data_IF_731537659597
#
_entry.id   IF_731537659597
#
_cell.length_a   1.000
_cell.length_b   1.000
_cell.length_c   1.000
_cell.angle_alpha   90.00
_cell.angle_beta   90.00
_cell.angle_gamma   90.00
#
_symmetry.space_group_name_H-M   'P 1'
#
loop_
_entity.id
_entity.type
_entity.pdbx_description
1 polymer ?
#
# COMPACT_ATOMS: atom_id res chain seq x y z
N UNK A 1 51.42 33.85 -7.74
CA UNK A 1 51.08 35.59 -7.73
C UNK A 1 49.68 35.95 -8.15
N UNK A 2 48.93 36.88 -7.13
CA UNK A 2 48.94 36.79 -5.74
C UNK A 2 47.64 36.70 -5.07
N UNK A 3 47.50 36.27 -4.12
CA UNK A 3 46.87 36.13 -2.62
C UNK A 3 46.37 37.18 -1.72
N UNK A 4 45.43 37.42 -1.76
CA UNK A 4 44.96 38.33 -0.49
C UNK A 4 43.27 37.85 -0.44
N UNK A 5 42.96 37.29 0.75
CA UNK A 5 43.19 37.43 2.66
C UNK A 5 42.37 38.37 2.48
N UNK A 6 41.29 37.97 3.24
CA UNK A 6 40.90 38.49 5.13
C UNK A 6 39.60 38.23 5.59
N UNK A 7 39.96 37.81 6.88
CA UNK A 7 38.93 37.27 7.74
C UNK A 7 37.52 37.05 7.83
N UNK A 8 37.19 36.67 8.73
CA UNK A 8 37.40 35.61 10.25
C UNK A 8 35.78 35.95 11.26
N UNK A 9 35.34 34.97 11.08
CA UNK A 9 34.48 34.80 12.94
C UNK A 9 33.15 36.03 13.21
N UNK A 10 32.55 35.59 13.87
CA UNK A 10 32.47 34.62 14.67
C UNK A 10 31.31 33.26 14.96
N UNK A 11 31.66 32.53 16.08
CA UNK A 11 30.67 31.57 16.34
C UNK A 11 29.64 31.87 17.67
N UNK A 12 28.61 31.76 17.65
CA UNK A 12 27.61 31.66 18.74
C UNK A 12 26.92 30.82 18.90
N UNK A 13 26.39 29.86 19.96
CA UNK A 13 25.84 28.80 20.72
C UNK A 13 24.16 29.34 21.53
N UNK A 14 23.55 28.24 21.08
CA UNK A 14 22.48 27.85 21.62
C UNK A 14 21.87 29.10 22.33
N UNK A 15 20.38 29.04 22.06
CA UNK A 15 19.15 28.68 23.13
C UNK A 15 18.39 29.73 23.12
N UNK A 16 17.24 29.27 23.24
CA UNK A 16 15.25 29.66 23.20
C UNK A 16 14.91 30.60 22.55
N UNK A 17 13.65 30.21 22.12
CA UNK A 17 12.66 30.62 21.17
C UNK A 17 11.27 29.52 21.17
N UNK A 18 11.24 29.34 22.08
CA UNK A 18 9.98 28.35 22.88
C UNK A 18 8.31 29.58 23.24
N UNK A 19 7.91 29.50 22.64
CA UNK A 19 6.20 30.26 22.69
C UNK A 19 5.90 31.65 21.92
N UNK A 20 5.28 31.37 20.86
CA UNK A 20 4.47 32.14 20.91
C UNK A 20 3.62 31.65 19.41
N UNK A 21 2.77 31.21 19.03
CA UNK A 21 1.21 30.91 18.27
C UNK A 21 0.73 29.82 18.76
N UNK A 22 -0.15 30.48 19.92
CA UNK A 22 -1.43 29.45 20.21
C UNK A 22 -2.47 31.03 20.90
N UNK A 23 -2.98 31.12 20.24
CA UNK A 23 -4.69 31.99 20.28
C UNK A 23 -5.15 32.25 18.36
N UNK A 24 -6.19 31.54 17.91
CA UNK A 24 -6.47 32.17 17.05
C UNK A 24 -7.35 30.80 16.26
N UNK A 25 -8.24 29.79 16.93
CA UNK A 25 -9.15 29.17 16.14
C UNK A 25 -10.41 28.46 17.37
N UNK A 26 -10.97 29.90 18.07
CA UNK A 26 -12.33 29.31 18.43
C UNK A 26 -13.04 29.94 18.21
N UNK A 27 -13.36 29.80 17.39
CA UNK A 27 -15.30 30.04 16.63
C UNK A 27 -15.62 29.22 15.42
N UNK A 28 -16.62 27.99 15.78
CA UNK A 28 -17.42 27.34 14.98
C UNK A 28 -17.36 26.32 15.22
N UNK A 29 -18.13 26.06 16.58
CA UNK A 29 -18.78 24.81 17.29
C UNK A 29 -20.46 24.76 17.35
N UNK A 30 -21.15 24.81 16.40
CA UNK A 30 -22.18 23.97 17.09
C UNK A 30 -23.01 23.20 15.12
N UNK A 31 -23.55 22.27 14.99
CA UNK A 31 -24.46 21.69 14.59
C UNK A 31 -24.87 20.81 15.69
N UNK A 32 -26.67 21.35 16.05
CA UNK A 32 -27.38 20.57 16.53
C UNK A 32 -27.42 19.00 16.18
N UNK A 33 -28.80 18.13 17.23
CA UNK A 33 -28.62 16.72 16.19
C UNK A 33 -29.37 16.40 15.71
N UNK A 34 -29.25 15.66 14.66
CA UNK A 34 -29.73 14.74 14.02
C UNK A 34 -30.31 12.88 14.59
N UNK A 35 -31.13 12.88 14.02
CA UNK A 35 -32.42 11.92 15.00
C UNK A 35 -32.30 10.76 14.35
N UNK A 36 -31.95 9.52 15.78
CA UNK A 36 -31.79 7.94 15.22
C UNK A 36 -32.86 7.77 14.79
N UNK A 37 -33.36 6.34 14.49
CA UNK A 37 -34.20 5.13 14.54
C UNK A 37 -35.24 5.48 13.09
N UNK A 38 -35.37 4.65 12.00
CA UNK A 38 -35.84 3.55 11.80
C UNK A 38 -34.87 2.60 11.62
N UNK A 39 -36.07 1.52 12.41
CA UNK A 39 -35.75 -0.29 12.38
C UNK A 39 -36.28 -0.62 11.51
N UNK A 40 -35.20 -1.15 11.00
CA UNK A 40 -35.54 -1.97 9.51
C UNK A 40 -35.79 -3.75 10.81
N UNK A 41 -36.87 -4.10 10.59
CA UNK A 41 -37.23 -5.29 10.71
C UNK A 41 -36.69 -6.21 9.89
N UNK A 42 -36.09 -7.64 10.41
CA UNK A 42 -36.24 -8.65 9.47
C UNK A 42 -37.21 -9.26 8.69
N UNK A 43 -37.34 -10.19 7.53
CA UNK A 43 -38.18 -10.74 7.02
C UNK A 43 -38.46 -11.64 7.82
N UNK A 44 -40.21 -12.43 7.49
CA UNK A 44 -40.61 -13.45 8.19
C UNK A 44 -40.11 -14.65 7.32
N UNK A 45 -39.42 -15.40 7.61
CA UNK A 45 -38.82 -16.88 7.17
C UNK A 45 -40.70 -17.94 6.55
N UNK A 46 -40.14 -18.50 5.52
CA UNK A 46 -41.39 -19.55 5.19
C UNK A 46 -41.59 -20.70 5.97
N UNK A 47 -43.26 -20.38 6.20
CA UNK A 47 -43.96 -21.80 6.88
C UNK A 47 -45.92 -21.62 7.03
N UNK A 48 -46.35 -21.54 6.23
CA UNK A 48 -47.40 -21.56 6.00
C UNK A 48 -48.12 -22.08 5.20
N UNK A 49 -48.15 -23.35 4.77
CA UNK A 49 -49.35 -23.74 3.62
C UNK A 49 -51.09 -23.76 4.16
N UNK A 50 -51.48 -23.36 3.59
CA UNK A 50 -53.04 -24.56 3.37
C UNK A 50 -53.81 -23.53 2.37
N UNK A 51 -54.11 -24.09 1.12
CA UNK A 51 -55.48 -24.44 0.60
C UNK A 51 -56.70 -23.38 1.07
N UNK A 52 -56.72 -22.46 -0.29
CA UNK A 52 -58.01 -22.04 -0.80
C UNK A 52 -58.46 -22.03 -2.02
N UNK A 53 -59.14 -23.04 -2.86
CA UNK A 53 -59.68 -23.32 -4.20
C UNK A 53 -60.76 -22.29 -4.01
N UNK A 54 -60.88 -21.68 -5.31
CA UNK A 54 -61.84 -20.89 -5.70
C UNK A 54 -61.73 -20.21 -7.70
N UNK A 55 -62.71 -21.29 -8.73
CA UNK A 55 -62.47 -21.44 -9.84
C UNK A 55 -63.02 -19.96 -10.54
N UNK A 56 -62.66 -19.69 -11.61
CA UNK A 56 -63.11 -18.87 -13.11
C UNK A 56 -62.34 -17.39 -12.88
N UNK A 57 -61.50 -16.97 -14.01
CA UNK A 57 -62.34 -16.84 -15.53
C UNK A 57 -60.86 -16.61 -15.88
N UNK A 58 -60.57 -16.96 -17.68
CA UNK A 58 -59.65 -16.93 -18.43
C UNK A 58 -60.38 -15.62 -19.44
N UNK A 59 -59.50 -14.31 -19.59
CA UNK A 59 -59.65 -13.56 -20.96
C UNK A 59 -57.97 -13.49 -21.45
N UNK A 60 -58.04 -13.16 -22.76
CA UNK A 60 -56.94 -14.14 -24.08
C UNK A 60 -55.66 -13.59 -24.14
N UNK A 61 -55.24 -14.81 -25.26
CA UNK A 61 -53.94 -14.66 -25.35
C UNK A 61 -53.55 -13.33 -26.19
N UNK A 62 -52.18 -12.61 -25.77
CA UNK A 62 -52.46 -11.41 -26.71
C UNK A 62 -51.28 -10.40 -26.33
N UNK A 63 -49.73 -10.72 -25.56
CA UNK A 63 -48.93 -9.86 -25.85
C UNK A 63 -47.64 -10.53 -25.71
N UNK A 64 -46.90 -10.96 -26.35
CA UNK A 64 -45.90 -11.36 -26.33
C UNK A 64 -45.17 -10.14 -26.30
N UNK A 65 -43.44 -10.25 -25.06
CA UNK A 65 -42.93 -9.45 -24.94
C UNK A 65 -43.03 -8.11 -24.06
N UNK A 66 -42.65 -8.15 -23.12
CA UNK A 66 -41.90 -7.03 -22.36
C UNK A 66 -40.72 -7.63 -22.91
N UNK A 67 -40.26 -6.84 -23.95
CA UNK A 67 -38.86 -6.68 -24.69
C UNK A 67 -38.33 -5.29 -23.52
N UNK A 68 -37.09 -6.37 -22.48
CA UNK A 68 -36.81 -4.86 -21.83
C UNK A 68 -36.08 -4.09 -22.84
N UNK A 69 -36.44 -3.17 -23.45
CA UNK A 69 -35.45 -1.88 -24.23
C UNK A 69 -34.76 -1.47 -23.68
N UNK A 70 -33.36 -2.62 -23.97
CA UNK A 70 -32.17 -1.83 -23.80
C UNK A 70 -32.08 -0.80 -25.01
N UNK A 71 -31.74 0.72 -24.58
CA UNK A 71 -31.03 1.81 -25.51
C UNK A 71 -30.55 0.71 -26.67
N UNK A 72 -30.90 0.73 -28.03
CA UNK A 72 -29.67 0.54 -28.86
C UNK A 72 -28.00 0.25 -28.94
N UNK A 73 -27.89 1.58 -28.54
CA UNK A 73 -26.47 2.26 -27.79
C UNK A 73 -25.57 0.87 -27.33
N UNK A 74 -26.23 0.68 -26.05
CA UNK A 74 -26.14 -0.35 -25.09
C UNK A 74 -25.99 -1.97 -25.61
N UNK A 75 -26.45 -1.89 -26.83
CA UNK A 75 -25.99 -3.78 -27.26
C UNK A 75 -24.91 -3.56 -28.64
N UNK A 76 -24.39 -2.78 -28.45
CA UNK A 76 -23.04 -2.44 -29.53
C UNK A 76 -22.09 -2.14 -28.55
N UNK A 77 -21.31 -3.37 -29.05
CA UNK A 77 -19.53 -3.71 -27.64
C UNK A 77 -19.26 -2.48 -28.01
N UNK A 78 -18.67 -1.69 -29.20
CA UNK A 78 -17.67 -0.97 -29.41
C UNK A 78 -18.59 0.52 -28.74
N UNK A 79 -19.49 1.09 -28.55
CA UNK A 79 -19.88 2.51 -27.75
C UNK A 79 -20.02 1.84 -26.39
N UNK A 80 -20.36 0.35 -26.25
CA UNK A 80 -20.49 0.41 -24.77
C UNK A 80 -18.08 0.36 -23.78
N UNK A 81 -17.48 -0.14 -25.03
CA UNK A 81 -15.98 0.16 -24.61
C UNK A 81 -15.42 1.28 -24.64
N UNK A 82 -16.03 1.95 -25.31
CA UNK A 82 -16.10 3.74 -25.40
C UNK A 82 -16.37 4.49 -24.19
N UNK A 83 -17.42 4.10 -23.45
CA UNK A 83 -18.28 4.57 -22.65
C UNK A 83 -17.05 4.18 -21.18
N UNK A 84 -17.11 2.72 -21.13
CA UNK A 84 -16.27 2.23 -20.06
C UNK A 84 -14.57 3.11 -20.33
N UNK A 85 -13.78 3.31 -21.21
CA UNK A 85 -12.43 3.95 -21.43
C UNK A 85 -12.73 4.93 -21.06
N UNK A 86 -13.80 5.81 -20.56
CA UNK A 86 -14.19 7.07 -19.93
C UNK A 86 -14.30 7.12 -18.47
N UNK A 87 -14.88 6.00 -17.79
CA UNK A 87 -14.28 5.83 -16.24
C UNK A 87 -13.74 5.47 -15.73
N UNK A 88 -13.27 5.81 -14.31
CA UNK A 88 -12.42 5.61 -13.19
C UNK A 88 -12.27 4.18 -13.31
N UNK A 89 -11.43 3.58 -12.56
CA UNK A 89 -11.08 2.39 -11.58
C UNK A 89 -12.18 1.62 -11.21
N UNK A 90 -12.42 2.57 -10.38
CA UNK A 90 -13.56 2.01 -9.04
C UNK A 90 -15.20 2.08 -9.77
N UNK A 91 -15.21 2.86 -10.69
CA UNK A 91 -16.45 2.61 -11.53
C UNK A 91 -16.49 1.27 -12.54
N UNK A 92 -15.11 1.28 -13.08
CA UNK A 92 -14.99 0.13 -14.08
C UNK A 92 -15.12 -1.32 -13.49
N UNK A 93 -13.99 -1.92 -12.02
CA UNK A 93 -14.74 -2.47 -11.15
C UNK A 93 -16.32 -3.15 -11.23
N UNK A 94 -16.85 -1.61 -10.57
CA UNK A 94 -18.14 -1.72 -10.22
C UNK A 94 -19.34 -2.09 -11.79
N UNK A 95 -18.68 -1.68 -12.72
CA UNK A 95 -19.29 -2.22 -14.07
C UNK A 95 -19.51 -3.93 -14.56
N UNK A 96 -18.47 -4.42 -13.92
CA UNK A 96 -18.25 -5.59 -13.46
C UNK A 96 -19.58 -6.64 -13.18
N UNK A 97 -20.10 -6.20 -12.22
CA UNK A 97 -21.30 -6.19 -11.24
C UNK A 97 -22.69 -6.48 -11.55
N UNK A 98 -22.50 -5.25 -12.45
CA UNK A 98 -24.14 -5.09 -12.94
C UNK A 98 -24.40 -5.35 -14.16
N UNK A 99 -23.65 -6.07 -14.92
CA UNK A 99 -24.02 -6.76 -16.42
C UNK A 99 -23.01 -7.82 -16.79
N UNK A 100 -23.65 -9.03 -17.07
CA UNK A 100 -22.82 -9.88 -17.43
C UNK A 100 -22.18 -9.27 -18.58
N UNK A 101 -22.88 -9.32 -19.94
CA UNK A 101 -22.21 -8.52 -20.40
C UNK A 101 -20.87 -7.38 -20.72
N UNK A 102 -21.35 -6.68 -20.14
CA UNK A 102 -20.14 -5.33 -19.62
C UNK A 102 -19.03 -6.94 -19.12
N UNK A 103 -19.10 -7.24 -18.06
CA UNK A 103 -18.08 -7.98 -17.59
C UNK A 103 -17.57 -9.34 -18.45
N UNK A 104 -18.19 -9.60 -19.64
CA UNK A 104 -17.42 -10.09 -20.50
C UNK A 104 -16.44 -9.02 -21.17
N UNK A 105 -17.25 -8.14 -21.97
CA UNK A 105 -16.21 -7.09 -22.73
C UNK A 105 -14.75 -6.85 -21.78
N UNK A 106 -15.10 -6.30 -20.92
CA UNK A 106 -13.91 -6.40 -19.92
C UNK A 106 -12.99 -6.70 -20.24
N UNK A 107 -13.12 -7.95 -19.34
CA UNK A 107 -12.49 -9.67 -19.79
C UNK A 107 -11.73 -9.55 -20.98
N UNK A 108 -12.64 -9.84 -22.06
CA UNK A 108 -12.02 -9.96 -23.32
C UNK A 108 -11.00 -8.56 -23.80
N UNK A 109 -11.56 -7.53 -23.29
CA UNK A 109 -10.59 -6.34 -24.10
C UNK A 109 -9.41 -5.92 -23.64
N UNK A 110 -8.27 -6.16 -24.29
CA UNK A 110 -7.23 -5.85 -23.55
C UNK A 110 -6.92 -4.43 -23.07
N UNK A 111 -7.26 -3.07 -23.56
CA UNK A 111 -7.24 -1.93 -22.91
C UNK A 111 -7.98 -1.50 -21.80
N UNK A 112 -8.95 -2.28 -21.59
CA UNK A 112 -9.95 -2.04 -20.60
C UNK A 112 -8.70 -3.04 -18.97
N UNK A 113 -8.37 -4.59 -19.71
CA UNK A 113 -7.71 -4.79 -18.38
C UNK A 113 -6.08 -4.12 -18.13
N UNK A 114 -5.91 -3.77 -19.13
CA UNK A 114 -4.69 -2.29 -18.94
C UNK A 114 -5.49 -1.29 -18.05
N UNK A 115 -6.25 -0.56 -18.41
CA UNK A 115 -7.20 0.69 -17.50
C UNK A 115 -7.59 -0.27 -16.09
N UNK A 116 -7.69 -1.67 -15.87
CA UNK A 116 -7.87 -1.97 -14.35
C UNK A 116 -6.24 -2.13 -13.94
N UNK A 117 -5.20 -2.18 -14.78
CA UNK A 117 -4.34 -2.34 -14.10
C UNK A 117 -4.02 -4.53 -14.13
N UNK A 118 -4.94 -5.40 -14.45
CA UNK A 118 -5.02 -6.22 -14.60
C UNK A 118 -4.10 -7.10 -15.62
N UNK A 119 -4.01 -6.20 -16.66
CA UNK A 119 -2.95 -6.86 -18.01
C UNK A 119 -2.16 -5.86 -18.06
N UNK A 120 -0.81 -6.15 -17.80
CA UNK A 120 0.39 -4.85 -18.66
C UNK A 120 0.01 -4.32 -19.78
N UNK A 121 0.24 -3.02 -19.31
CA UNK A 121 0.43 -1.74 -21.08
C UNK A 121 1.60 -2.10 -22.03
N UNK A 122 0.63 -2.60 -23.15
CA UNK A 122 1.28 -2.50 -23.99
C UNK A 122 2.31 -1.24 -25.01
N UNK A 123 1.94 -0.55 -24.47
CA UNK A 123 2.89 1.13 -25.07
C UNK A 123 4.10 1.31 -23.88
N UNK A 124 4.41 0.47 -23.27
CA UNK A 124 5.63 0.28 -22.23
C UNK A 124 6.78 0.73 -22.55
N UNK A 125 7.56 1.06 -24.00
CA UNK A 125 8.28 1.34 -24.19
C UNK A 125 8.87 3.02 -24.33
N UNK A 126 7.77 3.46 -24.36
CA UNK A 126 7.50 5.23 -24.69
C UNK A 126 7.07 6.54 -23.99
N UNK A 127 6.82 5.80 -22.33
CA UNK A 127 6.76 6.23 -21.40
C UNK A 127 7.27 6.52 -20.30
N UNK A 128 8.10 7.64 -20.01
CA UNK A 128 9.08 8.01 -19.49
C UNK A 128 8.49 8.08 -18.05
N UNK A 129 7.02 8.06 -17.75
CA UNK A 129 6.56 8.42 -16.35
C UNK A 129 5.92 7.49 -16.27
N UNK A 130 6.05 6.89 -14.98
CA UNK A 130 5.14 5.41 -14.49
C UNK A 130 4.25 6.70 -13.87
N UNK A 131 3.37 5.24 -13.83
CA UNK A 131 1.88 5.77 -13.24
C UNK A 131 1.41 5.00 -12.67
N UNK A 132 1.07 5.26 -10.89
CA UNK A 132 0.73 4.36 -10.24
C UNK A 132 -0.86 4.05 -9.41
N UNK A 133 -0.89 2.82 -9.26
CA UNK A 133 -2.24 1.88 -9.72
C UNK A 133 -3.31 2.90 -8.62
N UNK A 134 -4.11 3.90 -8.96
CA UNK A 134 -5.01 4.94 -8.03
C UNK A 134 -5.72 3.49 -7.08
N UNK A 135 -6.19 2.65 -7.42
CA UNK A 135 -6.84 1.96 -6.07
C UNK A 135 -5.69 1.53 -4.83
N UNK A 136 -4.96 0.90 -5.62
CA UNK A 136 -3.86 0.25 -4.64
C UNK A 136 -2.99 1.32 -3.62
N UNK A 137 -2.94 2.80 -4.46
CA UNK A 137 -2.61 4.10 -3.55
C UNK A 137 -3.15 4.05 -3.02
N UNK A 138 -4.72 4.27 -2.85
CA UNK A 138 -5.42 4.44 -1.79
C UNK A 138 -5.78 3.66 -0.97
N UNK A 139 -5.54 1.91 -1.00
CA UNK A 139 -5.76 1.22 -0.16
C UNK A 139 -4.15 0.73 0.51
N UNK A 140 -3.48 1.24 -0.16
CA UNK A 140 -2.05 0.94 0.48
C UNK A 140 -0.95 1.92 0.53
N UNK A 141 -1.04 3.31 0.87
CA UNK A 141 -1.13 4.70 0.97
C UNK A 141 0.62 4.44 0.97
N UNK A 142 1.22 4.19 2.09
CA UNK A 142 2.68 3.78 2.39
C UNK A 142 3.57 3.40 0.97
N UNK A 143 2.80 2.38 0.38
CA UNK A 143 3.47 1.82 -0.64
C UNK A 143 3.76 2.49 -1.83
N UNK A 144 3.14 3.61 -2.25
CA UNK A 144 3.04 4.40 -3.56
C UNK A 144 3.03 5.81 -3.35
N UNK A 145 3.95 6.17 -4.70
CA UNK A 145 4.52 7.55 -4.23
C UNK A 145 3.69 8.71 -3.65
N UNK A 146 3.80 9.28 -2.62
CA UNK A 146 3.46 10.61 -2.28
C UNK A 146 3.39 11.52 -2.59
N UNK A 147 2.19 11.89 -3.27
CA UNK A 147 2.07 13.88 -3.73
C UNK A 147 2.85 14.98 -2.77
N UNK A 148 3.17 15.02 -1.82
CA UNK A 148 2.98 15.96 -0.75
C UNK A 148 4.54 16.31 0.05
N UNK A 149 5.52 15.08 -0.62
CA UNK A 149 6.56 14.85 0.38
C UNK A 149 7.84 15.47 -0.45
N UNK A 150 8.16 16.36 0.10
CA UNK A 150 10.16 16.58 -0.31
C UNK A 150 10.09 15.47 -0.54
N UNK A 151 10.59 14.98 -2.23
CA UNK A 151 11.20 13.98 -2.46
C UNK A 151 12.32 13.69 -2.67
N UNK A 152 13.50 13.78 -1.41
CA UNK A 152 14.85 13.26 -1.39
C UNK A 152 14.21 12.14 -0.43
N UNK A 153 13.57 11.73 0.50
CA UNK A 153 13.41 10.41 1.14
C UNK A 153 12.72 9.48 0.65
N UNK A 154 13.12 8.23 1.32
CA UNK A 154 12.05 7.33 0.84
C UNK A 154 11.42 7.04 1.44
N UNK A 155 9.74 6.67 0.89
CA UNK A 155 8.92 6.58 2.03
C UNK A 155 8.58 5.08 3.02
N UNK A 156 8.72 5.33 4.23
CA UNK A 156 8.16 4.42 5.62
C UNK A 156 6.95 3.96 4.88
N UNK A 157 6.97 2.50 5.29
CA UNK A 157 6.23 1.61 5.07
C UNK A 157 4.91 1.78 6.35
N UNK A 158 4.22 1.62 6.61
CA UNK A 158 3.37 1.63 8.31
C UNK A 158 2.08 0.92 7.42
N UNK A 159 2.33 -0.47 8.22
CA UNK A 159 1.10 -1.40 7.90
C UNK A 159 0.02 -0.49 8.74
N UNK A 160 -0.19 -0.12 9.55
CA UNK A 160 -1.31 0.47 10.31
C UNK A 160 -2.32 1.47 9.15
N UNK A 161 -1.24 2.02 8.53
CA UNK A 161 -1.97 3.16 7.02
C UNK A 161 -2.89 2.63 6.53
N UNK A 162 -2.55 1.09 6.71
CA UNK A 162 -3.47 0.20 5.43
C UNK A 162 -5.00 0.45 5.72
N UNK A 163 -5.65 0.94 4.61
CA UNK A 163 -7.59 0.49 4.40
C UNK A 163 -8.10 -0.77 5.38
N UNK A 164 -7.30 -1.74 5.40
CA UNK A 164 -7.92 -2.77 6.27
C UNK A 164 -8.16 -2.77 7.65
N UNK A 165 -7.56 -1.79 8.23
CA UNK A 165 -7.67 -1.44 9.87
C UNK A 165 -8.91 -0.27 9.61
N UNK A 166 -9.46 0.02 8.73
CA UNK A 166 -11.15 1.42 8.88
C UNK A 166 -12.02 0.06 9.81
N UNK A 167 -12.21 -0.55 9.35
CA UNK A 167 -13.29 -1.42 9.99
C UNK A 167 -13.16 -3.18 9.56
N UNK A 168 -13.93 -4.22 10.53
CA UNK A 168 -13.73 -5.36 10.30
C UNK A 168 -14.33 -6.21 8.91
N UNK A 169 -15.40 -5.49 8.38
CA UNK A 169 -15.61 -5.79 7.12
C UNK A 169 -14.82 -5.75 6.30
N UNK A 170 -13.99 -4.73 6.30
CA UNK A 170 -13.08 -3.94 5.12
C UNK A 170 -11.71 -4.88 5.35
N UNK A 171 -11.80 -5.17 6.87
CA UNK A 171 -10.51 -6.25 7.01
C UNK A 171 -10.82 -7.83 6.48
N UNK A 172 -11.88 -8.31 6.65
CA UNK A 172 -12.37 -9.36 5.91
C UNK A 172 -12.88 -9.33 4.51
N UNK A 173 -12.75 -8.14 3.51
CA UNK A 173 -12.71 -8.25 2.14
C UNK A 173 -10.79 -7.97 1.91
N UNK A 174 -9.99 -7.60 1.85
CA UNK A 174 -8.92 -7.73 2.12
C UNK A 174 -7.79 -8.81 1.86
N UNK A 175 -8.48 -9.67 3.23
CA UNK A 175 -7.67 -10.79 3.17
C UNK A 175 -7.97 -12.00 1.92
N UNK A 176 -9.50 -11.88 1.61
CA UNK A 176 -9.75 -12.80 0.11
C UNK A 176 -8.91 -13.40 -0.31
N UNK A 177 -8.89 -14.60 -1.16
CA UNK A 177 -8.04 -15.06 -1.85
C UNK A 177 -8.29 -14.66 -3.06
N UNK A 178 -9.24 -14.31 -3.18
CA UNK A 178 -9.87 -13.91 -4.57
C UNK A 178 -10.02 -12.29 -4.91
N UNK A 179 -9.65 -11.17 -3.73
CA UNK A 179 -9.76 -10.40 -3.90
C UNK A 179 -8.70 -9.86 -5.29
N UNK A 180 -9.73 -8.84 -6.02
CA UNK A 180 -8.51 -7.79 -7.18
C UNK A 180 -7.55 -7.52 -6.94
N UNK A 181 -7.38 -6.65 -5.81
CA UNK A 181 -5.97 -6.27 -5.70
C UNK A 181 -4.90 -7.05 -6.14
N UNK A 182 -5.08 -8.25 -5.27
CA UNK A 182 -3.96 -9.19 -5.47
C UNK A 182 -2.85 -9.41 -6.98
N UNK A 183 -4.03 -9.16 -8.06
CA UNK A 183 -3.91 -9.88 -8.99
C UNK A 183 -3.33 -8.44 -10.25
N UNK A 184 -3.84 -7.09 -9.14
CA UNK A 184 -2.92 -5.58 -9.70
C UNK A 184 -2.09 -5.57 -9.98
N UNK A 185 -1.38 -5.34 -10.90
CA UNK A 185 -0.22 -4.49 -11.05
C UNK A 185 0.15 -3.39 -10.44
N UNK A 186 0.91 -3.12 -9.58
CA UNK A 186 1.20 -1.84 -8.64
C UNK A 186 1.37 -0.74 -9.39
N UNK A 187 1.95 -0.88 -10.63
CA UNK A 187 2.54 0.51 -12.00
C UNK A 187 2.09 0.01 -13.26
N UNK A 188 1.96 1.25 -14.28
CA UNK A 188 2.01 1.17 -15.51
C UNK A 188 2.92 2.19 -15.77
N UNK A 189 4.21 1.51 -16.72
CA UNK A 189 4.25 0.54 -17.43
C UNK A 189 4.82 -0.97 -16.27
N UNK A 190 5.00 -2.07 -16.06
CA UNK A 190 5.31 -2.93 -15.12
C UNK A 190 6.27 -2.39 -14.53
N UNK A 191 6.69 -3.09 -13.46
CA UNK A 191 7.81 -2.98 -12.43
C UNK A 191 8.29 -4.60 -12.81
N UNK A 192 9.20 -4.37 -13.39
CA UNK A 192 10.00 -5.67 -13.41
C UNK A 192 11.33 -6.03 -12.95
N UNK A 193 12.17 -5.12 -12.05
CA UNK A 193 13.16 -5.35 -11.22
C UNK A 193 12.53 -5.27 -9.90
N UNK A 194 12.67 -5.43 -9.14
CA UNK A 194 12.66 -5.25 -8.00
C UNK A 194 13.55 -5.77 -6.57
N UNK A 195 14.38 -5.25 -6.07
CA UNK A 195 15.24 -5.32 -5.15
C UNK A 195 14.87 -5.12 -3.39
N UNK A 196 15.70 -5.82 -2.62
CA UNK A 196 15.63 -5.24 -0.83
C UNK A 196 17.48 -5.12 -0.79
N UNK A 197 17.67 -4.01 -0.28
CA UNK A 197 18.97 -3.88 0.73
C UNK A 197 19.04 -4.05 1.75
N UNK A 198 19.31 -4.68 2.94
CA UNK A 198 19.28 -4.79 4.17
C UNK A 198 20.77 -4.26 4.39
N UNK A 199 20.16 -3.53 5.59
CA UNK A 199 21.35 -3.26 6.55
C UNK A 199 21.10 -3.17 8.27
N UNK A 200 22.15 -3.62 8.51
CA UNK A 200 22.13 -4.00 10.31
C UNK A 200 23.58 -3.77 11.04
N UNK A 201 22.93 -3.09 11.78
CA UNK A 201 23.88 -2.34 13.00
C UNK A 201 24.30 -2.92 13.73
N UNK A 202 25.06 -4.10 14.56
CA UNK A 202 25.65 -5.10 15.24
C UNK A 202 26.81 -4.31 16.52
N UNK A 203 27.06 -5.29 17.26
CA UNK A 203 28.02 -4.41 18.16
C UNK A 203 29.27 -4.72 18.26
N UNK A 204 29.35 -5.45 17.13
CA UNK A 204 30.52 -6.20 16.46
C UNK A 204 30.88 -5.80 15.25
N UNK A 205 29.90 -4.76 14.20
CA UNK A 205 30.16 -4.30 13.05
C UNK A 205 28.82 -3.93 12.57
N UNK A 206 29.38 -3.60 11.47
CA UNK A 206 27.63 -2.80 10.51
C UNK A 206 27.94 -3.82 9.23
N UNK A 207 26.66 -4.64 8.93
CA UNK A 207 26.35 -5.86 7.84
C UNK A 207 25.69 -5.14 6.50
N UNK A 208 25.47 -5.61 5.49
CA UNK A 208 24.65 -5.52 4.65
C UNK A 208 24.49 -6.89 3.63
N UNK A 209 23.18 -6.66 3.37
CA UNK A 209 23.06 -7.60 2.04
C UNK A 209 21.99 -6.94 0.93
N UNK A 210 21.93 -7.52 -0.67
CA UNK A 210 21.25 -7.00 -1.11
C UNK A 210 20.64 -7.91 -1.75
N UNK A 211 19.17 -8.35 -2.37
CA UNK A 211 18.13 -8.80 -2.55
C UNK A 211 17.53 -8.68 -3.76
N UNK A 212 17.45 -9.57 -4.90
CA UNK A 212 16.76 -9.24 -6.20
C UNK A 212 15.65 -10.25 -5.84
N UNK A 213 14.07 -10.07 -6.59
CA UNK A 213 13.10 -10.65 -6.72
C UNK A 213 13.65 -11.23 -7.88
N UNK A 214 13.07 -12.67 -8.49
CA UNK A 214 12.85 -13.32 -9.82
C UNK A 214 12.43 -12.51 -10.63
N UNK A 215 12.68 -12.30 -11.65
CA UNK A 215 12.17 -11.73 -12.82
C UNK A 215 10.23 -11.94 -12.85
N UNK A 216 9.75 -10.88 -12.46
CA UNK A 216 8.08 -11.44 -12.86
C UNK A 216 7.71 -10.93 -13.84
N UNK A 217 7.16 -12.40 -14.77
CA UNK A 217 6.83 -12.49 -16.32
C UNK A 217 6.02 -11.04 -16.70
N UNK A 218 4.91 -10.70 -16.54
CA UNK A 218 4.35 -9.81 -16.02
C UNK A 218 4.26 -8.85 -14.98
N UNK A 219 5.37 -8.57 -14.69
CA UNK A 219 5.84 -7.71 -13.74
C UNK A 219 5.27 -7.49 -12.58
N UNK A 220 5.20 -6.72 -11.46
CA UNK A 220 5.24 -6.78 -10.08
C UNK A 220 3.64 -6.38 -9.51
N UNK A 221 3.05 -7.69 -9.38
CA UNK A 221 1.74 -7.45 -8.60
C UNK A 221 1.91 -7.34 -7.01
N UNK A 222 0.70 -6.78 -6.80
CA UNK A 222 0.09 -6.36 -5.58
C UNK A 222 0.06 -7.55 -4.73
N UNK A 223 -0.42 -8.49 -4.76
CA UNK A 223 -0.23 -9.87 -3.68
C UNK A 223 1.10 -10.44 -3.43
N UNK A 224 2.26 -10.55 -4.18
CA UNK A 224 3.44 -10.85 -4.02
C UNK A 224 4.16 -9.89 -3.13
N UNK A 225 4.42 -8.31 -3.23
CA UNK A 225 5.14 -7.60 -2.67
C UNK A 225 4.37 -7.53 -1.11
N UNK A 226 3.12 -7.37 -1.76
CA UNK A 226 2.29 -7.43 0.16
C UNK A 226 2.73 -8.35 1.30
N UNK A 227 2.27 -10.27 0.46
CA UNK A 227 2.89 -10.99 0.87
C UNK A 227 4.30 -11.34 1.44
N UNK A 228 5.44 -10.42 0.89
CA UNK A 228 7.06 -10.31 1.26
C UNK A 228 7.17 -9.14 2.78
N UNK A 229 5.96 -8.90 2.06
CA UNK A 229 6.34 -7.97 3.54
C UNK A 229 5.75 -8.36 4.64
N UNK A 230 4.49 -9.16 4.53
CA UNK A 230 3.97 -9.52 6.03
C UNK A 230 4.93 -10.73 6.41
N UNK A 231 5.56 -11.63 5.42
CA UNK A 231 5.72 -13.08 5.83
C UNK A 231 7.26 -12.85 6.41
N UNK A 232 7.86 -11.15 6.86
CA UNK A 232 9.03 -10.84 6.81
C UNK A 232 8.64 -11.41 8.52
N UNK A 233 9.81 -11.54 9.01
CA UNK A 233 9.90 -11.88 10.98
C UNK A 233 9.24 -10.71 11.69
N UNK A 234 8.15 -10.66 12.52
CA UNK A 234 7.48 -9.56 13.54
C UNK A 234 8.68 -8.76 13.60
N UNK A 235 9.62 -9.42 14.08
CA UNK A 235 10.80 -8.28 15.00
C UNK A 235 11.15 -7.51 13.35
N UNK A 236 11.13 -7.38 12.39
CA UNK A 236 11.52 -6.64 11.12
C UNK A 236 10.45 -5.40 11.24
N UNK A 237 9.18 -5.72 11.91
CA UNK A 237 8.07 -4.61 12.35
C UNK A 237 8.08 -3.79 13.29
N UNK A 238 9.22 -4.32 14.32
CA UNK A 238 10.07 -4.23 15.57
C UNK A 238 10.97 -3.06 16.07
N UNK A 239 10.70 -2.91 17.35
CA UNK A 239 12.32 -1.92 17.53
C UNK A 239 13.58 -1.81 16.53
N UNK A 240 13.08 0.01 15.82
CA UNK A 240 14.03 0.85 15.21
C UNK A 240 14.45 0.07 14.02
N UNK A 241 13.56 -1.03 13.35
CA UNK A 241 13.48 -1.41 12.21
C UNK A 241 12.45 -0.58 11.18
N UNK A 242 13.21 0.04 10.25
CA UNK A 242 12.22 0.40 9.37
C UNK A 242 12.22 0.08 7.69
N UNK A 243 11.34 -0.19 7.37
CA UNK A 243 10.80 -0.42 6.01
C UNK A 243 10.90 0.72 5.17
N UNK A 244 11.93 1.12 4.32
CA UNK A 244 11.36 2.54 3.15
C UNK A 244 11.73 2.01 1.50
N UNK A 245 10.37 2.65 0.73
CA UNK A 245 10.36 2.32 -0.29
C UNK A 245 10.59 3.36 -1.07
N UNK A 246 11.68 2.86 -2.30
CA UNK A 246 12.56 3.76 -2.98
C UNK A 246 12.18 3.62 -4.82
N UNK A 247 11.90 4.50 -5.98
CA UNK A 247 11.62 4.59 -7.08
C UNK A 247 12.80 5.28 -8.20
N UNK A 248 13.36 4.33 -8.29
CA UNK A 248 14.66 4.81 -8.70
C UNK A 248 14.82 5.23 -10.13
N UNK A 249 14.01 5.04 -10.71
CA UNK A 249 14.24 5.28 -12.73
C UNK A 249 13.34 5.93 -12.84
N UNK A 250 13.31 7.20 -12.05
CA UNK A 250 11.57 8.39 -12.34
C UNK A 250 12.37 9.44 -12.13
N UNK A 251 12.82 10.28 -11.43
CA UNK A 251 13.07 11.71 -10.53
C UNK A 251 14.82 11.94 -10.31
N UNK A 252 14.69 12.79 -10.21
CA UNK A 252 16.03 13.64 -9.40
C UNK A 252 16.08 13.51 -7.96
N UNK A 253 15.03 12.83 -7.48
CA UNK A 253 14.90 11.97 -6.30
C UNK A 253 15.87 11.01 -6.05
N UNK A 254 16.07 9.85 -6.72
CA UNK A 254 17.08 8.86 -6.83
C UNK A 254 18.38 9.19 -6.14
N UNK A 255 18.58 10.68 -7.20
CA UNK A 255 19.82 11.16 -6.86
C UNK A 255 19.80 11.89 -4.86
N UNK A 256 19.05 12.37 -4.48
CA UNK A 256 19.14 12.74 -3.43
C UNK A 256 18.85 12.01 -2.03
N UNK A 257 17.88 10.62 -2.60
CA UNK A 257 18.39 9.48 -1.79
C UNK A 257 19.51 8.89 -1.30
N UNK A 258 20.52 9.29 -2.19
CA UNK A 258 21.79 8.85 -2.41
C UNK A 258 22.82 9.89 -1.31
N UNK A 259 22.52 11.07 -1.50
CA UNK A 259 23.04 11.48 -0.32
C UNK A 259 22.88 11.69 1.12
N UNK A 260 21.78 11.32 1.44
CA UNK A 260 21.45 11.55 2.46
C UNK A 260 22.19 9.89 3.52
N UNK A 261 22.33 8.98 3.00
CA UNK A 261 22.68 7.89 3.20
C UNK A 261 24.17 7.52 2.81
N UNK A 262 25.19 8.49 2.62
CA UNK A 262 26.20 8.65 2.13
C UNK A 262 27.05 8.37 3.31
N UNK A 263 26.78 9.43 4.32
CA UNK A 263 28.21 9.47 5.66
C UNK A 263 28.11 8.36 6.23
N UNK A 264 27.35 7.05 6.42
CA UNK A 264 27.13 6.11 6.66
C UNK A 264 27.57 5.08 5.85
N UNK A 265 27.37 5.13 4.79
CA UNK A 265 27.44 3.85 3.84
C UNK A 265 28.75 4.19 2.89
N UNK A 266 29.72 5.80 2.87
CA UNK A 266 31.05 5.52 2.68
C UNK A 266 31.68 5.30 3.76
N UNK A 267 31.28 5.46 4.90
CA UNK A 267 32.69 5.06 5.89
C UNK A 267 32.27 3.52 6.23
N UNK A 268 31.59 2.97 5.90
CA UNK A 268 31.25 1.06 6.17
C UNK A 268 31.44 0.40 4.81
N UNK A 269 32.02 1.33 3.45
CA UNK A 269 31.98 0.62 2.35
C UNK A 269 30.51 0.22 1.56
N UNK A 270 29.60 0.61 1.37
CA UNK A 270 28.78 0.20 1.00
C UNK A 270 27.76 0.86 0.53
N UNK A 271 28.03 2.77 -0.13
CA UNK A 271 27.73 3.31 -1.25
C UNK A 271 27.80 2.93 -2.57
N UNK A 272 28.85 2.27 -3.08
CA UNK A 272 28.97 1.47 -3.72
C UNK A 272 27.84 0.79 -4.35
N UNK A 273 27.20 -0.18 -3.63
CA UNK A 273 26.70 -1.53 -3.67
C UNK A 273 25.02 -0.78 -3.70
N UNK A 274 24.84 0.41 -3.08
CA UNK A 274 23.87 0.61 -2.70
C UNK A 274 23.42 1.82 -4.26
N UNK A 275 24.07 2.60 -4.38
CA UNK A 275 24.20 2.74 -5.91
C UNK A 275 24.04 2.09 -6.91
N UNK A 276 24.66 1.55 -7.09
CA UNK A 276 24.66 0.47 -8.25
C UNK A 276 23.23 -0.33 -7.82
N UNK A 277 22.49 -0.95 -7.22
CA UNK A 277 21.24 -1.10 -6.96
C UNK A 277 20.62 0.08 -7.04
N UNK A 278 20.77 1.14 -7.17
CA UNK A 278 19.37 2.43 -7.69
C UNK A 278 19.81 2.31 -8.72
N UNK A 279 21.07 2.03 -9.51
CA UNK A 279 20.82 2.22 -11.11
C UNK A 279 20.20 0.97 -11.68
N UNK A 280 20.15 -0.27 -11.33
CA UNK A 280 20.17 -1.39 -11.81
C UNK A 280 18.63 -2.13 -11.51
N UNK A 281 17.55 -0.90 -10.28
CA UNK A 281 16.11 -1.59 -10.05
C UNK A 281 14.82 -0.51 -10.05
N UNK A 282 13.59 -1.18 -10.72
CA UNK A 282 12.90 -0.26 -10.19
C UNK A 282 12.56 0.04 -9.60
N UNK A 283 12.26 -0.44 -8.56
CA UNK A 283 11.78 -0.64 -7.43
C UNK A 283 13.11 -1.16 -6.20
N UNK A 284 13.07 -0.32 -5.12
CA UNK A 284 14.30 -0.86 -4.01
C UNK A 284 13.72 -0.81 -2.55
N UNK A 285 13.13 -1.83 -2.17
CA UNK A 285 12.95 -1.92 -0.78
C UNK A 285 14.78 -1.86 0.16
N UNK A 286 14.42 -0.26 1.06
CA UNK A 286 15.44 -0.57 2.02
C UNK A 286 15.05 -1.07 3.56
N UNK A 287 15.82 -2.07 3.96
CA UNK A 287 15.28 -2.17 5.21
C UNK A 287 16.50 -2.43 5.95
N UNK A 288 16.33 -1.54 7.04
CA UNK A 288 16.95 -0.81 7.85
C UNK A 288 17.36 -1.34 9.33
N UNK A 289 18.17 -2.20 9.95
CA UNK A 289 17.80 -2.49 11.50
C UNK A 289 19.02 -2.16 11.97
N UNK A 290 18.72 -2.15 13.55
CA UNK A 290 19.71 -1.84 14.42
C UNK A 290 19.73 -2.61 15.54
N UNK A 291 20.13 -3.50 15.53
CA UNK A 291 20.47 -4.14 16.83
C UNK A 291 21.61 -3.52 18.19
N UNK A 292 21.25 -2.82 18.67
CA UNK A 292 22.16 -2.43 19.75
C UNK A 292 22.35 -3.15 21.17
N UNK A 293 23.74 -3.34 21.77
CA UNK A 293 23.57 -4.06 22.94
C UNK A 293 22.44 -3.20 23.79
N UNK A 294 21.65 -2.87 23.82
CA UNK A 294 20.71 -2.19 24.88
C UNK A 294 19.32 -1.79 24.62
N UNK A 295 19.03 -2.15 23.50
CA UNK A 295 17.78 -1.95 22.56
C UNK A 295 16.76 -2.86 22.94
N UNK A 296 16.58 -4.20 23.08
CA UNK A 296 15.57 -4.94 23.71
C UNK A 296 15.20 -4.54 25.13
N UNK A 297 16.35 -4.81 26.40
CA UNK A 297 16.18 -4.69 27.37
C UNK A 297 14.87 -2.74 27.49
N UNK A 298 15.88 -1.98 27.49
CA UNK A 298 15.36 -0.34 27.65
C UNK A 298 14.21 0.00 26.83
N UNK A 299 13.96 -0.83 26.04
CA UNK A 299 12.92 -0.54 25.08
C UNK A 299 11.49 -1.37 25.52
N UNK A 300 11.50 -2.58 25.99
CA UNK A 300 10.54 -3.38 26.75
C UNK A 300 10.04 -2.77 27.80
N UNK A 301 10.88 -2.05 28.53
CA UNK A 301 11.00 -1.29 29.77
C UNK A 301 9.38 0.34 29.62
N UNK A 302 10.01 0.66 28.42
CA UNK A 302 9.68 1.55 28.05
C UNK A 302 8.65 1.48 27.73
N UNK A 303 8.20 0.38 26.74
CA UNK A 303 6.74 0.38 25.76
C UNK A 303 5.97 -0.48 27.49
N UNK A 304 6.29 -1.34 28.51
CA UNK A 304 5.43 -1.61 29.46
C UNK A 304 4.96 -0.44 30.41
N UNK A 305 5.65 0.82 30.19
CA UNK A 305 5.48 2.36 31.00
C UNK A 305 4.60 2.74 30.05
N UNK A 306 4.80 3.02 28.44
CA UNK A 306 3.66 3.41 27.90
C UNK A 306 2.20 2.68 28.11
N UNK A 307 2.50 1.33 28.11
CA UNK A 307 1.02 0.83 27.96
C UNK A 307 0.70 0.81 29.14
N UNK A 308 0.97 0.71 30.83
CA UNK A 308 0.54 0.48 31.51
C UNK A 308 0.12 2.35 32.01
N UNK A 309 0.97 3.47 31.46
CA UNK A 309 0.08 4.47 31.43
C UNK A 309 -1.01 4.28 30.85
N UNK A 310 -1.38 4.18 29.52
CA UNK A 310 -2.31 4.32 28.87
C UNK A 310 -3.40 3.77 29.03
N UNK A 311 -2.94 2.25 29.80
CA UNK A 311 -3.91 1.74 30.87
C UNK A 311 -4.73 2.29 31.99
N UNK A 312 -3.48 2.98 32.37
CA UNK A 312 -3.89 4.10 33.78
C UNK A 312 -4.67 5.30 33.26
N UNK A 313 -4.73 5.67 32.29
CA UNK A 313 -5.59 6.98 31.56
C UNK A 313 -6.79 6.33 30.86
N UNK A 314 -7.12 4.85 30.61
CA UNK A 314 -8.06 4.47 29.97
C UNK A 314 -7.95 4.87 28.30
N UNK A 315 -6.75 4.61 27.98
CA UNK A 315 -6.50 5.22 26.65
C UNK A 315 -6.36 3.63 25.73
N UNK A 316 -6.85 3.13 25.17
CA UNK A 316 -6.20 2.54 23.71
C UNK A 316 -4.85 3.28 23.38
N UNK A 317 -4.06 2.39 23.41
CA UNK A 317 -2.87 2.58 22.26
C UNK A 317 -3.33 2.33 20.73
N UNK A 318 -3.08 3.24 19.67
CA UNK A 318 -2.88 2.25 18.45
C UNK A 318 -2.18 1.02 18.06
N UNK A 319 -2.59 0.33 17.45
CA UNK A 319 -1.60 -0.75 17.09
C UNK A 319 -1.04 -0.35 16.47
N UNK A 320 0.51 -1.20 16.64
CA UNK A 320 1.96 -1.56 15.84
C UNK A 320 1.97 -2.09 14.70
N UNK A 321 3.14 -1.39 14.04
CA UNK A 321 3.59 -2.26 12.77
C UNK A 321 3.65 -3.88 12.91
N UNK A 322 3.88 -4.43 14.58
CA UNK A 322 4.00 -6.17 15.06
C UNK A 322 2.56 -6.26 15.19
N UNK A 323 1.54 -5.30 15.96
CA UNK A 323 0.69 -6.01 16.27
C UNK A 323 -0.22 -6.41 14.70
N UNK A 324 -0.20 -5.25 13.96
CA UNK A 324 -1.04 -5.56 12.23
C UNK A 324 -0.60 -6.46 11.83
N UNK A 325 1.17 -6.77 11.26
CA UNK A 325 1.62 -7.87 10.74
C UNK A 325 1.03 -9.41 11.47
N UNK A 326 1.12 -9.23 12.81
CA UNK A 326 0.84 -10.53 13.28
C UNK A 326 -0.51 -11.16 13.29
N UNK A 327 -1.86 -10.23 13.27
CA UNK A 327 -3.06 -10.21 13.06
C UNK A 327 -3.36 -10.41 11.58
N UNK A 328 -2.41 -10.14 10.51
CA UNK A 328 -2.77 -10.36 9.04
C UNK A 328 -1.79 -11.90 8.77
N UNK A 329 -1.31 -11.79 9.34
CA UNK A 329 -0.81 -13.44 9.32
C UNK A 329 -1.46 -14.79 10.18
N UNK A 330 -1.85 -14.08 11.15
CA UNK A 330 -3.43 -15.31 11.78
C UNK A 330 -4.36 -15.38 10.87
N UNK A 331 -4.72 -14.32 10.18
CA UNK A 331 -5.62 -13.97 9.32
C UNK A 331 -6.07 -15.27 7.95
N UNK A 332 -4.61 -14.97 7.55
CA UNK A 332 -4.00 -16.02 6.13
C UNK A 332 -3.83 -17.74 6.61
N UNK A 333 -3.80 -17.95 8.48
CA UNK A 333 -3.57 -19.19 8.52
C UNK A 333 -4.70 -19.78 8.70
N UNK A 334 -5.72 -18.90 9.19
CA UNK A 334 -7.32 -19.26 9.62
C UNK A 334 -7.97 -19.67 8.51
N UNK A 335 -7.81 -19.05 7.06
CA UNK A 335 -8.22 -18.63 5.80
C UNK A 335 -7.52 -20.10 5.03
N UNK A 336 -6.40 -20.75 5.50
CA UNK A 336 -6.22 -21.32 4.76
C UNK A 336 -5.30 -20.88 3.39
N UNK A 337 -5.11 -19.52 3.49
CA UNK A 337 -4.47 -19.25 2.24
C UNK A 337 -2.61 -19.23 2.51
N UNK A 338 -1.96 -19.72 1.72
CA UNK A 338 -0.81 -19.81 1.54
C UNK A 338 -0.13 -18.56 0.63
N UNK A 339 0.97 -17.87 1.69
CA UNK A 339 1.44 -17.14 1.22
C UNK A 339 2.56 -17.31 0.17
N UNK A 340 2.86 -16.84 -0.60
CA UNK A 340 3.32 -17.28 -2.06
C UNK A 340 4.60 -16.35 -2.06
N UNK A 341 4.15 -14.89 -1.35
CA UNK A 341 4.83 -13.78 -1.24
C UNK A 341 6.65 -13.30 -2.66
N UNK A 342 7.00 -12.54 -2.65
CA UNK A 342 7.94 -11.89 -3.76
C UNK A 342 9.44 -12.53 -3.17
N UNK A 343 9.71 -14.33 -4.16
CA UNK A 343 10.94 -15.02 -4.17
C UNK A 343 11.86 -14.10 -4.21
N UNK A 344 12.70 -13.61 -2.96
CA UNK A 344 13.74 -12.65 -3.25
C UNK A 344 15.16 -13.61 -2.77
N UNK A 345 16.29 -13.36 -3.55
CA UNK A 345 17.60 -13.73 -3.80
C UNK A 345 18.80 -13.27 -3.11
N UNK A 346 19.49 -13.24 -2.21
CA UNK A 346 20.63 -12.54 -1.44
C UNK A 346 21.53 -12.87 -2.72
N UNK A 347 21.79 -11.96 -3.56
CA UNK A 347 23.07 -12.11 -4.45
C UNK A 347 24.63 -11.16 -4.54
N UNK A 348 24.60 -10.21 -3.20
CA UNK A 348 25.29 -9.83 -2.56
C UNK A 348 25.38 -9.38 -1.22
N UNK A 349 26.80 -9.46 -0.46
CA UNK A 349 26.62 -9.15 0.88
C UNK A 349 28.11 -8.00 1.06
N UNK A 350 28.27 -7.39 2.75
CA UNK A 350 29.31 -7.01 2.91
C UNK A 350 29.19 -6.86 4.61
N UNK A 351 30.08 -6.78 4.77
CA UNK A 351 30.57 -6.27 6.68
C UNK A 351 31.35 -5.24 6.57
N UNK A 352 31.36 -4.31 7.64
CA UNK A 352 32.68 -4.09 8.44
C UNK A 352 32.50 -3.55 9.83
N UNK A 353 33.83 -4.10 10.84
CA UNK A 353 33.84 -3.84 12.06
C UNK A 353 33.95 -2.81 12.48
N UNK A 354 33.41 -2.35 13.56
CA UNK A 354 34.26 -1.05 13.85
C UNK A 354 35.55 -0.83 14.41
N UNK A 355 35.75 -0.10 14.08
CA UNK A 355 37.87 0.13 14.31
C UNK A 355 37.88 0.40 15.82
#
# INVERSE_FOLDING_TARGET
MVQLGIRGLPVRSAGQATRRMSTLANDLSDPGPLPQKLLFQPPPSAAQRRSSTQTRSIPPKGSKMSEKTQPRALAIPEIVTSILHQMDTRTLLAAQRISRTWKDLIRNTQSLQEALFLQPSSNGHNLTTRVDNPLLAEAFPSLFRSQDRDNAHGQYISLTDLAWEKDPVTRAMFIRPEASWRRMLTHQPPLYRVGAFQSSCTPFGWGWSQEKAGIPEDGLRMAPLFEYLIDRDPDDWAYGMSIEIFFPSSSPTGILALEKYKNWREAYGADWAWREMMGQFDLVLQIEGSTTCTSEIDYEEEQEETEKEAKEKGVELPDTDVVVSKRICECYRELGVKMEGLRMEEYNKGWGMWD
#
